data_IF_470248808031
#
_entry.id   IF_470248808031
#
_cell.length_a   1.000
_cell.length_b   1.000
_cell.length_c   1.000
_cell.angle_alpha   90.00
_cell.angle_beta   90.00
_cell.angle_gamma   90.00
#
_symmetry.space_group_name_H-M   'P 1'
#
loop_
_entity.id
_entity.type
_entity.pdbx_description
1 polymer ?
#
# COMPACT_ATOMS: atom_id res chain seq x y z
N UNK A 1 -12.42 -13.84 3.88
CA UNK A 1 -12.45 -13.00 4.65
C UNK A 1 -11.38 -11.64 4.57
N UNK A 2 -9.77 -11.44 4.53
CA UNK A 2 -9.12 -10.96 4.28
C UNK A 2 -9.27 -10.20 3.09
N UNK A 3 -9.65 -10.40 2.14
CA UNK A 3 -9.34 -9.62 0.49
C UNK A 3 -10.53 -8.25 1.08
N UNK A 4 -11.45 -8.32 1.69
CA UNK A 4 -12.29 -7.78 2.17
C UNK A 4 -11.80 -6.15 3.10
N UNK A 5 -11.08 -7.30 4.26
CA UNK A 5 -10.34 -6.30 4.89
C UNK A 5 -9.37 -5.36 4.38
N UNK A 6 -8.80 -6.04 3.47
CA UNK A 6 -7.22 -5.02 2.66
C UNK A 6 -8.29 -4.55 1.67
N UNK A 7 -9.74 -4.41 1.44
CA UNK A 7 -9.82 -3.37 0.47
C UNK A 7 -10.44 -2.28 1.19
N UNK A 8 -11.07 -2.55 2.05
CA UNK A 8 -11.49 -1.59 2.98
C UNK A 8 -10.18 -0.51 3.37
N UNK A 9 -9.28 -1.03 4.18
CA UNK A 9 -8.12 -0.71 4.31
C UNK A 9 -7.59 0.40 3.37
N UNK A 10 -7.24 -0.31 1.79
CA UNK A 10 -6.40 0.44 0.62
C UNK A 10 -7.80 1.73 0.36
N UNK A 11 -9.03 1.59 1.19
CA UNK A 11 -9.96 2.60 0.64
C UNK A 11 -9.88 3.69 1.62
N UNK A 12 -9.58 3.37 2.66
CA UNK A 12 -8.81 4.91 3.76
C UNK A 12 -7.36 5.51 3.22
N UNK A 13 -6.68 4.98 2.43
CA UNK A 13 -5.42 5.18 1.92
C UNK A 13 -5.84 6.75 1.15
N UNK A 14 -4.82 7.58 1.60
CA UNK A 14 -5.28 8.72 0.56
C UNK A 14 -4.52 8.12 -0.62
N UNK A 15 -4.99 8.57 -2.29
CA UNK A 15 -5.03 8.03 -3.47
C UNK A 15 -3.13 7.54 -3.95
N UNK A 16 -2.36 9.04 -3.74
CA UNK A 16 -1.05 8.61 -3.79
C UNK A 16 -0.41 7.39 -3.07
N UNK A 17 -1.31 7.07 -1.66
CA UNK A 17 -0.90 5.76 -0.71
C UNK A 17 -1.18 4.34 -1.99
N UNK A 18 -2.28 4.56 -2.46
CA UNK A 18 -2.99 3.00 -2.93
C UNK A 18 -2.38 2.96 -4.28
N UNK A 19 -2.18 4.18 -5.04
CA UNK A 19 -1.44 4.04 -6.28
C UNK A 19 -0.51 3.46 -6.62
N UNK A 20 0.71 3.66 -5.61
CA UNK A 20 1.61 3.19 -5.36
C UNK A 20 2.31 1.87 -4.88
N UNK A 21 1.40 1.50 -4.21
CA UNK A 21 1.07 -0.40 -3.55
C UNK A 21 0.29 -0.58 -4.95
N UNK A 22 -0.50 -0.31 -5.79
CA UNK A 22 -1.09 -1.27 -6.82
C UNK A 22 -0.36 -1.44 -7.80
N UNK A 23 0.25 -0.12 -8.01
CA UNK A 23 1.47 0.08 -9.24
C UNK A 23 2.57 -1.38 -8.96
N UNK A 24 2.98 -1.08 -7.94
CA UNK A 24 4.27 -1.87 -7.38
C UNK A 24 4.03 -3.12 -7.17
N UNK A 25 3.06 -3.73 -7.34
CA UNK A 25 2.70 -5.08 -7.21
C UNK A 25 2.79 -6.02 -8.16
N UNK A 26 3.14 -5.05 -9.62
CA UNK A 26 3.69 -5.68 -11.17
C UNK A 26 4.44 -5.03 -11.73
N UNK A 27 5.04 -4.45 -11.19
CA UNK A 27 6.05 -3.18 -12.14
C UNK A 27 7.24 -3.27 -11.05
N UNK A 28 8.37 -2.83 -11.39
CA UNK A 28 9.46 -1.82 -11.26
C UNK A 28 9.84 -1.11 -10.45
N UNK A 29 10.87 -0.56 -9.74
CA UNK A 29 10.63 0.77 -9.45
C UNK A 29 10.60 1.92 -10.67
N UNK A 30 11.32 1.63 -11.26
CA UNK A 30 11.64 2.32 -12.69
C UNK A 30 10.45 2.73 -13.25
N UNK A 31 9.78 1.11 -13.62
CA UNK A 31 8.36 1.24 -14.41
C UNK A 31 7.35 2.18 -13.58
N UNK A 32 7.42 1.72 -12.49
CA UNK A 32 6.39 2.72 -11.42
C UNK A 32 6.33 4.35 -11.66
N UNK A 33 8.03 4.46 -11.11
CA UNK A 33 8.48 6.12 -11.70
C UNK A 33 8.15 6.45 -12.78
N UNK A 34 7.90 5.71 -13.98
CA UNK A 34 7.79 6.15 -15.58
C UNK A 34 6.18 6.17 -15.33
N UNK A 35 5.37 5.66 -14.78
CA UNK A 35 4.24 5.40 -14.90
C UNK A 35 3.30 6.26 -14.22
N UNK A 36 3.72 6.37 -13.08
CA UNK A 36 3.14 7.95 -12.18
C UNK A 36 3.82 9.54 -12.38
N UNK A 37 4.47 9.47 -12.89
CA UNK A 37 5.25 10.53 -12.87
C UNK A 37 5.95 11.30 -11.95
N UNK A 38 7.33 10.26 -11.08
CA UNK A 38 7.69 10.68 -10.15
C UNK A 38 9.35 10.09 -10.30
N UNK A 39 10.02 10.65 -8.82
CA UNK A 39 11.16 10.02 -9.68
C UNK A 39 10.89 8.67 -8.92
N UNK A 40 12.44 7.54 -9.13
CA UNK A 40 12.20 6.88 -8.57
C UNK A 40 13.01 6.71 -6.74
N UNK A 41 12.89 7.62 -6.59
CA UNK A 41 13.66 8.06 -4.90
C UNK A 41 12.32 8.54 -4.14
N UNK A 42 11.17 8.92 -5.05
CA UNK A 42 9.72 9.41 -4.93
C UNK A 42 8.93 7.59 -4.78
N UNK A 43 9.45 6.90 -5.71
CA UNK A 43 8.64 5.50 -5.31
C UNK A 43 9.06 5.20 -4.65
N UNK A 44 10.23 5.05 -3.44
CA UNK A 44 10.48 3.93 -2.41
C UNK A 44 10.35 4.65 -1.52
N UNK A 45 10.17 6.16 -0.83
CA UNK A 45 9.62 6.92 0.00
C UNK A 45 8.13 6.52 0.07
N UNK A 46 7.29 6.92 -1.21
CA UNK A 46 6.12 6.83 -1.06
C UNK A 46 5.30 5.09 -1.03
N UNK A 47 6.17 4.48 -1.26
CA UNK A 47 5.71 2.81 -1.18
C UNK A 47 6.21 2.60 0.49
N UNK A 48 7.02 2.63 1.18
CA UNK A 48 7.59 2.64 2.31
C UNK A 48 6.52 3.40 3.30
N UNK A 49 5.98 4.69 2.66
CA UNK A 49 5.10 5.04 3.73
C UNK A 49 3.75 4.49 3.76
N UNK A 50 3.31 4.08 2.56
CA UNK A 50 1.70 3.24 1.91
C UNK A 50 1.82 1.85 2.66
N UNK A 51 2.88 1.56 2.68
CA UNK A 51 2.53 0.13 3.59
C UNK A 51 2.46 -0.18 5.21
N UNK A 52 3.33 1.32 5.84
CA UNK A 52 2.87 1.86 7.09
C UNK A 52 2.03 2.26 7.14
N UNK A 53 0.96 3.44 5.85
CA UNK A 53 -0.40 3.63 6.38
C UNK A 53 -1.21 2.27 6.51
N UNK A 54 -1.06 1.09 5.47
CA UNK A 54 -1.68 -0.23 5.12
C UNK A 54 -1.64 -0.85 6.39
N UNK A 55 -0.67 -0.98 7.19
CA UNK A 55 -0.59 -1.66 8.20
C UNK A 55 -1.22 -0.99 9.14
N UNK A 56 -1.49 0.11 9.20
CA UNK A 56 -1.81 1.39 10.49
C UNK A 56 -3.34 0.78 10.45
N UNK A 57 -3.83 1.36 9.23
CA UNK A 57 -5.98 0.70 8.71
C UNK A 57 -5.93 -0.65 8.98
N UNK A 58 -5.06 -1.57 8.62
CA UNK A 58 -5.41 -2.81 9.44
C UNK A 58 -5.51 -3.13 10.58
N UNK A 59 -4.44 -2.74 11.22
CA UNK A 59 -4.36 -2.96 12.84
C UNK A 59 -5.89 -2.11 13.54
N UNK A 60 -6.01 -1.42 13.40
CA UNK A 60 -7.29 -0.63 13.69
C UNK A 60 -9.07 -0.95 12.94
N UNK A 61 -8.60 -2.35 11.63
CA UNK A 61 -9.72 -2.63 12.01
C UNK A 61 -9.93 -4.20 12.12
N UNK A 62 -8.82 -4.96 12.27
CA UNK A 62 -8.96 -5.99 12.88
C UNK A 62 -7.40 -6.98 13.78
N UNK A 63 -7.51 -6.17 14.62
CA UNK A 63 -6.28 -6.24 15.58
C UNK A 63 -5.62 -7.70 15.66
N UNK A 64 -6.86 -8.50 15.77
CA UNK A 64 -6.11 -10.01 15.81
C UNK A 64 -6.02 -10.69 14.61
N UNK A 65 -6.30 -9.83 13.27
CA UNK A 65 -6.41 -11.16 11.97
C UNK A 65 -5.04 -10.88 11.88
N UNK A 66 -4.23 -10.04 11.73
CA UNK A 66 -2.82 -10.05 11.53
C UNK A 66 -1.57 -10.65 12.43
N UNK A 67 -2.51 -11.57 13.70
CA UNK A 67 -1.97 -12.39 14.71
C UNK A 67 -1.87 -13.77 14.29
N UNK A 68 -2.89 -14.17 13.21
CA UNK A 68 -3.22 -15.01 12.43
C UNK A 68 -2.81 -15.38 11.27
N UNK A 69 -1.56 -14.55 10.51
CA UNK A 69 -1.12 -14.70 8.76
C UNK A 69 0.21 -14.71 9.44
N UNK A 70 1.23 -14.60 10.60
CA UNK A 70 2.31 -14.42 10.58
C UNK A 70 2.69 -15.55 11.19
#
# INVERSE_FOLDING_TARGET
QTRRLVRRALDDLEPKYRDILVVRAERSEAEAAAFLGISVSNVKIRAHRARKRLKEALDELAPEALLSAA
#
